data_IF_455810844542
#
_entry.id   IF_455810844542
#
_cell.length_a   1.000
_cell.length_b   1.000
_cell.length_c   1.000
_cell.angle_alpha   90.00
_cell.angle_beta   90.00
_cell.angle_gamma   90.00
#
_symmetry.space_group_name_H-M   'P 1'
#
loop_
_entity.id
_entity.type
_entity.pdbx_description
1 polymer ?
#
# COMPACT_ATOMS: atom_id res chain seq x y z
N UNK A 1 -14.20 9.20 -43.99
CA UNK A 1 -15.65 9.19 -42.71
C UNK A 1 -15.85 8.22 -42.14
N UNK A 2 -15.40 6.95 -42.40
CA UNK A 2 -15.78 5.43 -41.85
C UNK A 2 -14.66 5.29 -40.57
N UNK A 3 -13.54 5.59 -40.98
CA UNK A 3 -11.95 5.07 -40.36
C UNK A 3 -11.60 5.69 -39.02
N UNK A 4 -12.06 7.16 -38.84
CA UNK A 4 -11.95 7.49 -37.67
C UNK A 4 -12.94 7.63 -36.83
N UNK A 5 -14.55 6.95 -37.53
CA UNK A 5 -15.19 6.26 -35.90
C UNK A 5 -15.13 5.21 -35.67
N UNK A 6 -14.54 4.36 -36.35
CA UNK A 6 -14.58 3.09 -36.11
C UNK A 6 -13.15 2.81 -34.79
N UNK A 7 -11.91 3.82 -35.24
CA UNK A 7 -10.46 3.65 -34.28
C UNK A 7 -11.09 4.59 -32.86
N UNK A 8 -12.24 5.76 -32.83
CA UNK A 8 -12.71 5.76 -31.57
C UNK A 8 -13.58 4.44 -31.01
N UNK A 9 -14.71 4.06 -32.03
CA UNK A 9 -14.68 2.83 -30.94
C UNK A 9 -14.12 1.68 -30.78
N UNK A 10 -13.19 1.42 -31.71
CA UNK A 10 -12.37 0.79 -31.11
C UNK A 10 -11.56 1.01 -30.05
N UNK A 11 -11.25 2.59 -29.10
CA UNK A 11 -10.63 3.05 -28.00
C UNK A 11 -11.43 3.32 -26.86
N UNK A 12 -12.69 3.38 -27.43
CA UNK A 12 -13.83 3.04 -26.43
C UNK A 12 -14.05 1.68 -25.47
N UNK A 13 -14.24 0.86 -26.96
CA UNK A 13 -14.11 -0.81 -26.26
C UNK A 13 -12.74 -1.15 -25.25
N UNK A 14 -11.36 -0.36 -25.61
CA UNK A 14 -10.51 -0.75 -24.96
C UNK A 14 -10.49 -0.43 -23.67
N UNK A 15 -10.89 0.89 -23.55
CA UNK A 15 -10.81 1.76 -22.17
C UNK A 15 -12.25 0.92 -21.52
N UNK A 16 -13.04 0.42 -21.87
CA UNK A 16 -13.81 -0.24 -21.31
C UNK A 16 -13.26 -1.51 -21.01
N UNK A 17 -13.06 -2.51 -21.52
CA UNK A 17 -12.29 -3.54 -21.05
C UNK A 17 -10.90 -3.62 -20.10
N UNK A 18 -10.34 -2.05 -20.22
CA UNK A 18 -9.46 -1.79 -19.52
C UNK A 18 -9.64 -1.61 -17.63
N UNK A 19 -10.50 -0.66 -17.87
CA UNK A 19 -11.43 -0.51 -16.29
C UNK A 19 -12.40 -2.06 -15.70
N UNK A 20 -12.60 -2.69 -16.81
CA UNK A 20 -13.05 -4.12 -16.77
C UNK A 20 -12.42 -5.29 -16.07
N UNK A 21 -10.97 -4.73 -16.53
CA UNK A 21 -10.11 -5.50 -15.90
C UNK A 21 -9.49 -5.20 -15.02
N UNK A 22 -9.40 -4.03 -14.98
CA UNK A 22 -8.13 -3.34 -13.75
C UNK A 22 -9.11 -3.46 -12.46
N UNK A 23 -10.84 -3.30 -12.22
CA UNK A 23 -11.90 -3.66 -11.03
C UNK A 23 -12.40 -4.92 -10.92
N UNK A 24 -12.70 -5.71 -12.11
CA UNK A 24 -12.70 -7.09 -11.92
C UNK A 24 -11.99 -7.91 -10.53
N UNK A 25 -12.83 -8.58 -9.06
CA UNK A 25 -12.01 -9.26 -8.29
C UNK A 25 -11.28 -9.98 -8.14
N UNK A 26 -10.05 -10.03 -8.34
CA UNK A 26 -9.18 -11.69 -8.19
C UNK A 26 -9.67 -11.97 -6.59
N UNK A 27 -10.86 -12.98 -7.06
CA UNK A 27 -10.98 -13.62 -5.88
C UNK A 27 -9.79 -14.45 -5.32
N UNK A 28 -9.62 -14.37 -4.12
CA UNK A 28 -8.55 -15.08 -3.33
C UNK A 28 -8.64 -16.46 -3.65
N UNK A 29 -8.22 -16.86 -4.51
CA UNK A 29 -8.71 -18.42 -4.78
C UNK A 29 -8.63 -19.27 -4.70
N UNK A 30 -7.85 -20.21 -3.48
CA UNK A 30 -7.72 -21.19 -2.57
C UNK A 30 -7.76 -20.77 -1.33
N UNK A 31 -8.27 -21.77 -0.32
CA UNK A 31 -7.77 -21.90 0.82
C UNK A 31 -6.50 -22.34 0.88
N UNK A 32 -5.63 -22.44 1.57
CA UNK A 32 -4.12 -22.87 1.87
C UNK A 32 -4.57 -24.11 2.40
N UNK A 33 -3.21 -24.79 2.02
CA UNK A 33 -3.75 -26.33 2.56
C UNK A 33 -3.36 -25.98 3.97
N UNK A 34 -3.81 -26.99 5.09
CA UNK A 34 -3.40 -26.88 6.65
C UNK A 34 -1.85 -25.65 6.92
N UNK A 35 -1.82 -24.81 7.38
CA UNK A 35 -0.81 -24.13 7.81
C UNK A 35 -0.73 -24.68 9.06
N UNK A 36 0.25 -24.27 9.36
CA UNK A 36 0.77 -24.22 11.09
C UNK A 36 0.75 -22.79 11.64
N UNK A 37 0.29 -21.95 11.04
CA UNK A 37 0.54 -20.47 11.62
C UNK A 37 -1.53 -19.90 11.64
N UNK A 38 -1.64 -19.05 12.59
CA UNK A 38 -3.46 -18.97 12.95
C UNK A 38 -3.94 -18.37 12.20
N UNK A 39 -4.21 -18.61 10.94
CA UNK A 39 -4.64 -17.65 9.74
C UNK A 39 -6.01 -18.31 9.69
N UNK A 40 -7.18 -16.82 9.61
CA UNK A 40 -8.79 -17.03 9.40
C UNK A 40 -9.03 -17.08 8.31
N UNK A 41 -9.49 -17.62 7.57
CA UNK A 41 -10.10 -17.39 6.51
C UNK A 41 -11.55 -16.47 6.35
N UNK A 42 -11.72 -16.58 6.99
CA UNK A 42 -12.79 -15.42 7.28
C UNK A 42 -12.83 -14.09 7.50
N UNK A 43 -11.14 -13.76 7.65
CA UNK A 43 -11.24 -12.14 7.55
C UNK A 43 -10.35 -12.37 6.15
N UNK A 44 -10.64 -13.11 5.14
CA UNK A 44 -9.72 -12.94 4.04
C UNK A 44 -10.35 -11.34 3.51
N UNK A 45 -11.94 -11.41 3.14
CA UNK A 45 -12.46 -10.01 2.97
C UNK A 45 -12.26 -8.73 3.93
N UNK A 46 -11.50 -8.30 4.38
CA UNK A 46 -11.28 -7.66 4.77
C UNK A 46 -9.88 -6.77 3.74
N UNK A 47 -10.20 -5.67 3.16
CA UNK A 47 -9.45 -5.32 2.19
C UNK A 47 -8.95 -4.13 2.17
N UNK A 48 -9.75 -3.61 3.15
CA UNK A 48 -9.21 -1.79 3.45
C UNK A 48 -9.16 -1.65 5.13
N UNK A 49 -8.30 -0.81 5.21
CA UNK A 49 -8.17 -0.49 6.51
C UNK A 49 -9.44 -0.03 7.97
N UNK A 50 -10.51 0.75 6.73
CA UNK A 50 -11.30 1.03 7.45
C UNK A 50 -12.40 0.24 8.07
N UNK A 51 -12.77 -1.44 6.77
CA UNK A 51 -13.24 -2.54 7.01
C UNK A 51 -12.46 -3.00 8.54
N UNK A 52 -11.36 -3.18 8.36
CA UNK A 52 -10.71 -4.13 9.57
C UNK A 52 -11.05 -3.09 10.96
N UNK A 53 -11.10 -1.75 11.00
CA UNK A 53 -11.46 -1.21 12.21
C UNK A 53 -12.42 -1.74 13.62
N UNK A 54 -14.05 -2.04 12.57
CA UNK A 54 -14.90 -3.12 13.09
C UNK A 54 -14.11 -4.07 13.52
N UNK A 55 -13.68 -4.77 12.95
CA UNK A 55 -13.51 -6.57 13.08
C UNK A 55 -12.55 -5.98 14.26
N UNK A 56 -11.58 -5.37 14.64
CA UNK A 56 -10.26 -5.13 14.98
C UNK A 56 -10.55 -4.86 16.76
N UNK A 57 -11.87 -3.81 16.63
CA UNK A 57 -12.78 -3.22 17.67
C UNK A 57 -13.18 -4.33 18.77
N UNK A 58 -13.75 -5.71 17.92
CA UNK A 58 -14.24 -6.78 18.58
C UNK A 58 -12.67 -7.86 19.21
N UNK A 59 -11.69 -7.51 18.55
CA UNK A 59 -10.26 -8.76 19.15
C UNK A 59 -10.19 -7.31 20.69
N UNK A 60 -10.01 -6.32 20.65
CA UNK A 60 -9.63 -5.64 21.27
C UNK A 60 -10.65 -5.42 22.74
N UNK A 61 -11.94 -5.83 22.67
CA UNK A 61 -13.10 -6.37 23.63
C UNK A 61 -12.52 -7.99 23.90
N UNK A 62 -11.99 -8.33 23.57
CA UNK A 62 -12.07 -9.75 24.28
C UNK A 62 -10.56 -9.77 25.56
N UNK A 63 -9.90 -8.57 25.20
CA UNK A 63 -8.18 -8.73 25.53
C UNK A 63 -8.66 -8.41 27.52
N UNK A 64 -8.19 -8.30 28.25
CA UNK A 64 -7.79 -8.50 29.94
C UNK A 64 -6.17 -7.20 29.59
N UNK A 65 -6.64 -6.82 30.49
CA UNK A 65 -5.06 -5.37 30.76
C UNK A 65 -5.94 -4.10 30.74
N UNK A 66 -5.35 -2.92 30.91
CA UNK A 66 -5.09 -1.52 30.94
C UNK A 66 -5.91 -1.55 29.67
N UNK A 67 -6.41 -0.52 28.97
CA UNK A 67 -6.89 0.40 27.80
C UNK A 67 -5.81 -0.09 26.53
N UNK A 68 -4.75 0.68 26.95
CA UNK A 68 -3.45 0.37 25.82
C UNK A 68 -3.23 -0.78 25.61
N UNK A 69 -2.82 -2.13 26.94
CA UNK A 69 -2.96 -3.43 27.00
C UNK A 69 -3.84 -3.92 26.06
N UNK A 70 -5.13 -3.62 25.93
CA UNK A 70 -6.26 -4.27 24.82
C UNK A 70 -5.72 -3.92 23.40
N UNK A 71 -5.99 -2.63 23.53
CA UNK A 71 -5.56 -2.24 22.19
C UNK A 71 -4.44 -2.64 21.16
N UNK A 72 -3.23 -3.22 21.77
CA UNK A 72 -1.64 -3.73 21.17
C UNK A 72 -2.08 -5.42 20.90
N UNK A 73 -3.22 -5.85 22.40
CA UNK A 73 -3.30 -7.49 22.39
C UNK A 73 -4.15 -7.47 21.11
N UNK A 74 -5.10 -6.97 20.97
CA UNK A 74 -6.30 -7.23 20.11
C UNK A 74 -6.10 -7.04 18.83
N UNK A 75 -4.96 -5.92 18.44
CA UNK A 75 -4.58 -5.76 16.99
C UNK A 75 -3.45 -6.71 16.44
N UNK A 76 -2.62 -7.18 17.40
CA UNK A 76 -1.71 -8.36 17.48
C UNK A 76 -2.52 -9.86 17.11
N UNK A 77 -3.41 -10.12 17.56
CA UNK A 77 -4.23 -11.07 17.30
C UNK A 77 -4.86 -11.11 15.92
N UNK A 78 -5.30 -9.40 15.97
CA UNK A 78 -6.03 -9.52 14.26
C UNK A 78 -5.08 -10.08 13.19
N UNK A 79 -3.65 -9.40 13.49
CA UNK A 79 -2.44 -9.33 12.10
C UNK A 79 -2.10 -10.78 12.37
N UNK A 80 -2.00 -11.30 13.00
CA UNK A 80 -2.15 -12.67 13.20
C UNK A 80 -2.72 -13.78 12.71
N UNK A 81 -4.27 -13.41 12.67
CA UNK A 81 -5.14 -13.78 12.25
C UNK A 81 -5.54 -13.55 10.86
N UNK A 82 -4.98 -12.54 10.66
CA UNK A 82 -5.42 -11.71 9.27
C UNK A 82 -4.01 -12.34 8.18
N UNK A 83 -3.21 -12.30 8.36
CA UNK A 83 -2.08 -13.02 7.44
C UNK A 83 -1.53 -14.39 7.56
N UNK A 84 -1.02 -14.97 6.42
CA UNK A 84 0.10 -15.82 6.05
C UNK A 84 0.99 -15.59 6.24
N UNK A 85 2.17 -16.13 6.36
CA UNK A 85 3.92 -15.13 6.43
C UNK A 85 3.85 -15.74 4.87
N UNK A 86 4.57 -14.57 4.62
CA UNK A 86 4.79 -14.58 2.98
C UNK A 86 4.64 -13.43 2.34
N UNK A 87 5.41 -13.24 1.13
CA UNK A 87 5.48 -12.34 0.99
C UNK A 87 4.26 -11.73 -0.27
N UNK A 88 4.03 -10.48 -0.39
CA UNK A 88 3.03 -9.90 -1.35
C UNK A 88 3.24 -9.66 -1.94
N UNK A 89 2.63 -9.31 -3.10
CA UNK A 89 2.89 -8.92 -4.69
C UNK A 89 2.30 -8.27 -5.49
N UNK A 90 2.28 -6.74 -5.48
CA UNK A 90 1.15 -5.77 -6.43
C UNK A 90 1.27 -6.76 -7.76
N UNK A 91 0.08 -7.06 -8.57
CA UNK A 91 0.15 -7.92 -9.47
C UNK A 91 -0.41 -6.61 -10.59
N UNK A 92 0.56 -7.13 -11.96
CA UNK A 92 -0.03 -6.48 -13.01
C UNK A 92 -1.65 -5.35 -13.32
N UNK A 93 -2.85 -6.63 -12.71
CA UNK A 93 -3.61 -6.12 -12.68
C UNK A 93 -4.05 -4.63 -11.70
N UNK A 94 -3.78 -5.01 -10.25
CA UNK A 94 -3.12 -3.74 -9.50
C UNK A 94 -2.71 -2.46 -9.27
N UNK A 95 -1.80 -2.66 -10.30
CA UNK A 95 -0.65 -1.70 -10.60
C UNK A 95 0.40 -2.00 -11.73
N UNK A 96 -0.55 -1.85 -13.17
CA UNK A 96 0.68 -2.43 -14.04
C UNK A 96 1.66 -1.44 -14.02
N UNK A 97 1.54 0.09 -14.16
CA UNK A 97 2.57 0.61 -14.25
C UNK A 97 3.70 0.60 -13.21
N UNK A 98 3.80 0.72 -11.90
CA UNK A 98 4.37 0.30 -11.37
C UNK A 98 5.31 -1.53 -11.49
N UNK A 99 4.39 -2.49 -12.09
CA UNK A 99 4.81 -3.69 -12.10
C UNK A 99 5.75 -3.54 -13.74
N UNK A 100 5.54 -2.44 -14.57
CA UNK A 100 6.50 -2.42 -15.48
C UNK A 100 7.77 -1.99 -15.11
N UNK A 101 7.21 -0.81 -13.97
CA UNK A 101 9.12 -0.40 -13.37
C UNK A 101 9.51 -1.13 -12.25
N UNK A 102 9.07 -2.28 -12.11
CA UNK A 102 9.27 -2.88 -10.50
C UNK A 102 9.89 -3.80 -10.93
N UNK A 103 10.70 -4.27 -12.11
CA UNK A 103 11.26 -5.94 -12.28
C UNK A 103 10.34 -7.02 -11.91
N UNK A 104 11.10 -8.17 -12.44
CA UNK A 104 10.74 -9.44 -11.79
C UNK A 104 11.25 -9.92 -10.48
N UNK A 105 9.73 -10.34 -10.08
CA UNK A 105 10.20 -10.74 -8.59
C UNK A 105 11.75 -11.63 -7.98
N UNK A 106 12.21 -11.80 -7.04
CA UNK A 106 11.83 -11.39 -5.41
C UNK A 106 11.49 -10.33 -4.81
N UNK A 107 12.61 -9.11 -5.31
CA UNK A 107 12.86 -8.28 -4.55
C UNK A 107 12.60 -6.45 -5.59
N UNK A 108 11.50 -6.23 -5.43
CA UNK A 108 11.14 -5.07 -6.34
C UNK A 108 10.38 -4.06 -6.15
N UNK A 109 9.97 -3.07 -6.82
CA UNK A 109 9.16 -1.79 -6.59
C UNK A 109 7.85 -2.69 -6.32
N UNK A 110 7.57 -3.71 -6.88
CA UNK A 110 6.06 -3.94 -6.70
C UNK A 110 5.47 -4.90 -5.50
N UNK A 111 6.43 -4.92 -4.36
CA UNK A 111 5.69 -5.09 -2.65
C UNK A 111 4.98 -4.11 -2.51
N UNK A 112 3.39 -4.65 -2.01
CA UNK A 112 2.77 -3.64 -1.62
C UNK A 112 3.40 -2.93 -0.01
N UNK A 113 3.47 -1.46 -0.08
CA UNK A 113 3.57 -1.18 1.36
C UNK A 113 2.69 0.28 1.84
N UNK A 114 1.70 0.30 0.96
CA UNK A 114 0.81 0.50 1.54
C UNK A 114 -0.60 -0.04 2.10
N UNK A 115 -1.30 0.10 2.93
CA UNK A 115 -2.09 -0.66 3.98
C UNK A 115 -3.26 -1.09 3.62
N UNK A 116 -3.63 -0.71 2.88
CA UNK A 116 -4.99 -1.23 1.95
C UNK A 116 -4.37 -2.26 1.11
N UNK A 117 -3.46 -1.84 -0.02
CA UNK A 117 -2.74 -2.89 -0.68
C UNK A 117 -2.51 -4.07 -0.21
N UNK A 118 -1.70 -3.89 1.28
CA UNK A 118 -1.29 -5.06 2.03
C UNK A 118 -3.01 -6.07 2.12
N UNK A 119 -3.45 -5.28 2.99
CA UNK A 119 -4.89 -5.71 3.00
C UNK A 119 -5.68 -6.56 2.07
N UNK A 120 -5.52 -6.21 0.72
CA UNK A 120 -5.86 -6.63 -0.17
C UNK A 120 -5.22 -8.06 -0.69
N UNK A 121 -3.90 -8.50 0.04
CA UNK A 121 -3.58 -9.73 -0.02
C UNK A 121 -3.86 -10.42 1.13
N UNK A 122 -3.59 -11.99 1.22
CA UNK A 122 -3.57 -12.72 1.93
C UNK A 122 -2.55 -13.25 2.80
N UNK A 123 -1.33 -13.14 2.20
CA UNK A 123 -0.11 -13.30 2.52
C UNK A 123 0.37 -11.46 3.29
N UNK A 124 1.37 -11.80 4.13
CA UNK A 124 2.28 -10.37 4.37
C UNK A 124 3.31 -11.03 5.21
N UNK A 125 4.84 -10.61 4.68
CA UNK A 125 6.03 -10.79 5.44
C UNK A 125 6.13 -9.52 6.45
N UNK A 126 7.05 -9.58 7.20
CA UNK A 126 7.24 -9.31 8.56
C UNK A 126 6.88 -7.55 8.50
N UNK A 127 7.76 -6.59 7.29
CA UNK A 127 7.41 -5.42 7.29
C UNK A 127 6.17 -5.24 7.03
N UNK A 128 5.33 -6.07 5.93
CA UNK A 128 3.86 -5.80 5.58
C UNK A 128 2.94 -5.94 7.07
N UNK A 129 3.21 -6.82 7.78
CA UNK A 129 2.02 -7.31 8.57
C UNK A 129 2.76 -5.98 9.84
N UNK A 130 4.20 -5.29 9.94
CA UNK A 130 4.18 -4.45 10.94
C UNK A 130 3.34 -3.25 10.12
N UNK A 131 3.48 -2.84 8.91
CA UNK A 131 3.04 -1.31 8.33
C UNK A 131 1.33 -1.37 8.71
N UNK A 132 0.65 -2.96 8.79
CA UNK A 132 -0.24 -2.69 8.91
C UNK A 132 -1.27 -2.72 10.85
N UNK A 133 0.20 -3.05 11.54
CA UNK A 133 0.22 -2.83 12.99
C UNK A 133 0.12 -1.65 13.37
N UNK A 134 1.72 -0.73 12.64
CA UNK A 134 1.22 0.75 13.14
C UNK A 134 0.45 1.65 12.44
N UNK A 135 -0.48 1.28 11.30
CA UNK A 135 -1.84 2.15 10.88
C UNK A 135 -2.58 1.97 11.88
N UNK A 136 -3.09 0.31 12.15
CA UNK A 136 -3.80 0.16 13.37
C UNK A 136 -3.67 1.31 14.80
N UNK A 137 -2.51 1.01 15.28
CA UNK A 137 -1.92 2.06 16.10
C UNK A 137 -2.25 3.18 15.96
N UNK A 138 -1.62 3.62 14.86
CA UNK A 138 -2.20 5.43 14.46
C UNK A 138 -3.50 5.41 14.77
N UNK A 139 -4.34 4.79 14.36
CA UNK A 139 -6.22 4.83 14.36
C UNK A 139 -6.79 4.65 15.84
N UNK A 140 -5.97 3.87 16.86
CA UNK A 140 -6.79 3.93 18.26
C UNK A 140 -5.71 4.98 18.93
N UNK A 141 -5.15 5.84 18.67
CA UNK A 141 -4.10 7.40 18.71
C UNK A 141 -2.66 6.92 19.94
N UNK A 142 -2.51 5.86 19.40
CA UNK A 142 -1.28 5.10 20.06
C UNK A 142 -0.09 5.43 19.43
N UNK A 143 0.82 5.77 20.14
CA UNK A 143 2.47 6.24 19.79
C UNK A 143 3.09 5.07 19.40
N UNK A 144 3.37 4.85 18.43
CA UNK A 144 4.20 3.28 17.84
C UNK A 144 5.43 4.15 16.90
N UNK A 145 6.50 3.39 16.35
CA UNK A 145 7.02 3.04 15.93
C UNK A 145 7.72 1.58 15.39
N UNK A 146 8.82 1.76 13.93
CA UNK A 146 9.13 0.27 13.38
C UNK A 146 10.54 0.08 14.08
N UNK A 147 10.87 -1.43 14.33
CA UNK A 147 12.04 -1.88 15.06
C UNK A 147 12.54 -2.76 13.91
N UNK A 148 14.12 -2.30 13.15
CA UNK A 148 14.54 -3.29 12.43
C UNK A 148 15.72 -3.95 12.80
N UNK A 149 15.51 -5.14 12.15
CA UNK A 149 17.09 -6.13 12.74
C UNK A 149 17.58 -5.93 11.52
N UNK A 150 19.37 -5.92 11.70
CA UNK A 150 19.69 -6.21 10.11
C UNK A 150 21.20 -7.66 10.91
N UNK A 151 21.28 -8.26 9.77
CA UNK A 151 22.35 -9.29 10.16
C UNK A 151 22.95 -10.05 9.22
N UNK A 152 23.97 -10.82 8.81
CA UNK A 152 24.54 -11.17 7.59
C UNK A 152 23.52 -11.92 6.70
N UNK A 153 23.33 -11.90 5.96
CA UNK A 153 22.34 -13.07 5.30
C UNK A 153 22.78 -12.75 3.28
N UNK A 154 23.29 -14.43 3.01
CA UNK A 154 23.89 -14.05 1.61
C UNK A 154 22.49 -13.92 0.43
N UNK A 155 21.22 -14.24 1.48
CA UNK A 155 19.89 -14.00 0.80
C UNK A 155 19.60 -12.68 1.34
N UNK A 156 19.19 -11.74 0.52
CA UNK A 156 18.63 -10.08 0.65
C UNK A 156 17.44 -10.14 1.40
N UNK A 157 16.53 -10.94 1.66
CA UNK A 157 15.16 -11.34 2.18
C UNK A 157 15.53 -11.40 3.88
N UNK A 158 16.42 -12.20 4.02
CA UNK A 158 17.04 -12.79 5.00
C UNK A 158 18.09 -12.24 6.04
N UNK A 159 18.32 -10.74 5.41
CA UNK A 159 19.24 -9.92 5.99
C UNK A 159 18.75 -9.15 7.01
N UNK A 160 17.88 -9.25 7.45
CA UNK A 160 17.14 -8.81 8.84
C UNK A 160 15.38 -9.36 9.50
N UNK A 161 14.93 -8.42 10.29
CA UNK A 161 13.91 -8.94 10.33
C UNK A 161 12.94 -7.47 10.17
N UNK A 162 11.69 -7.25 10.72
CA UNK A 162 11.04 -5.45 11.04
C UNK A 162 10.07 -6.16 11.88
N UNK A 163 9.68 -5.50 13.03
CA UNK A 163 8.66 -5.39 14.06
C UNK A 163 8.15 -3.88 14.31
N UNK A 164 7.44 -4.15 15.69
CA UNK A 164 6.88 -3.01 15.98
C UNK A 164 7.39 -2.50 17.12
N UNK A 165 7.31 -1.30 17.54
CA UNK A 165 7.18 -1.12 19.14
C UNK A 165 5.79 -0.26 19.78
N UNK A 166 5.27 -0.42 20.67
CA UNK A 166 4.11 0.58 20.57
C UNK A 166 4.20 0.95 21.93
N UNK A 167 4.21 2.16 22.42
CA UNK A 167 3.47 3.05 24.24
C UNK A 167 2.53 2.78 24.39
N UNK A 168 2.79 1.49 25.67
CA UNK A 168 2.01 0.93 26.14
C UNK A 168 1.89 1.90 27.93
N UNK A 169 1.04 2.11 27.99
CA UNK A 169 0.85 2.76 29.70
C UNK A 169 1.92 4.01 30.58
N UNK A 170 2.79 4.23 28.95
CA UNK A 170 3.67 4.99 29.17
C UNK A 170 5.58 4.55 29.01
N UNK A 171 5.54 3.24 28.89
CA UNK A 171 6.19 2.36 28.24
C UNK A 171 6.43 1.65 26.69
N UNK A 172 7.46 2.05 26.20
CA UNK A 172 7.89 1.14 25.00
C UNK A 172 7.88 -0.35 25.37
N UNK A 173 7.02 -1.06 24.50
CA UNK A 173 7.00 -2.35 24.15
C UNK A 173 7.33 -3.14 23.08
N UNK A 174 7.81 -3.83 22.59
CA UNK A 174 8.41 -4.67 21.56
C UNK A 174 6.98 -5.60 21.50
N UNK A 175 6.63 -5.98 19.83
CA UNK A 175 5.64 -6.55 19.13
C UNK A 175 5.73 -7.31 18.01
N UNK A 176 5.57 -8.13 18.14
CA UNK A 176 5.90 -8.88 16.13
C UNK A 176 5.02 -10.08 16.47
N UNK A 177 3.89 -9.75 15.49
CA UNK A 177 3.11 -10.32 14.81
C UNK A 177 3.41 -11.52 13.91
N UNK A 178 4.45 -11.63 13.02
CA UNK A 178 4.97 -11.89 11.87
C UNK A 178 6.03 -13.67 12.40
N UNK A 179 6.77 -13.39 13.70
CA UNK A 179 6.96 -14.05 14.79
C UNK A 179 6.37 -15.19 15.97
N UNK A 180 5.03 -14.11 15.54
CA UNK A 180 4.31 -14.48 16.79
C UNK A 180 5.12 -14.61 18.35
N UNK A 181 5.83 -13.36 18.33
CA UNK A 181 6.25 -13.17 20.06
C UNK A 181 4.81 -13.92 21.03
N UNK A 182 5.80 -14.24 22.36
CA UNK A 182 5.02 -15.11 23.13
C UNK A 182 4.92 -13.76 24.14
N UNK A 183 5.80 -12.75 24.11
CA UNK A 183 5.55 -11.63 25.27
C UNK A 183 5.65 -10.55 24.77
N UNK A 184 5.48 -9.15 25.40
CA UNK A 184 5.92 -7.82 24.89
C UNK A 184 6.71 -7.43 25.61
N UNK A 185 8.27 -7.74 25.95
CA UNK A 185 8.85 -7.10 26.68
C UNK A 185 9.49 -5.64 26.53
N UNK A 186 9.80 -4.87 27.33
CA UNK A 186 10.79 -3.50 26.84
C UNK A 186 11.37 -3.46 25.96
N UNK A 187 11.25 -2.56 25.04
CA UNK A 187 12.57 -2.31 24.19
C UNK A 187 13.67 -2.51 24.07
N UNK A 188 13.92 -1.70 25.31
CA UNK A 188 14.95 -1.77 25.60
C UNK A 188 15.86 -3.11 25.75
N UNK A 189 15.34 -4.16 26.31
CA UNK A 189 15.64 -5.25 26.69
C UNK A 189 15.78 -6.13 25.21
N UNK A 190 15.00 -5.63 24.11
CA UNK A 190 15.22 -6.54 22.89
C UNK A 190 16.47 -5.78 22.30
N UNK A 191 16.70 -4.73 22.27
CA UNK A 191 17.66 -3.50 21.97
C UNK A 191 19.27 -4.18 22.15
N UNK A 192 19.17 -4.43 23.85
CA UNK A 192 20.28 -5.00 24.34
C UNK A 192 20.25 -6.84 24.42
N UNK A 193 19.36 -7.67 23.35
CA UNK A 193 19.50 -9.24 23.21
C UNK A 193 19.27 -9.92 24.61
N UNK A 194 18.69 -9.27 25.09
CA UNK A 194 18.37 -9.99 27.11
C UNK A 194 16.66 -10.96 26.62
N UNK A 195 15.84 -10.26 25.94
CA UNK A 195 14.82 -11.12 26.27
C UNK A 195 14.60 -11.78 24.95
N UNK A 196 15.56 -11.59 23.86
CA UNK A 196 15.21 -12.30 22.70
C UNK A 196 14.50 -14.22 22.84
N UNK A 197 15.08 -14.97 23.92
CA UNK A 197 14.95 -16.15 24.35
C UNK A 197 13.60 -16.49 24.71
N UNK A 198 13.71 -15.16 25.74
CA UNK A 198 11.78 -15.41 26.18
C UNK A 198 10.51 -14.98 25.51
N UNK A 199 10.69 -14.11 24.51
CA UNK A 199 10.12 -13.96 23.38
C UNK A 199 9.82 -14.43 22.46
N UNK A 200 10.59 -15.48 22.38
CA UNK A 200 10.46 -16.17 21.01
C UNK A 200 10.79 -18.17 21.21
N UNK A 201 10.43 -18.27 22.10
CA UNK A 201 10.16 -20.11 23.03
C UNK A 201 9.93 -21.04 21.93
N UNK A 202 9.10 -20.64 20.99
CA UNK A 202 8.47 -21.63 19.42
C UNK A 202 9.20 -21.03 18.64
N UNK A 203 10.26 -20.40 18.54
CA UNK A 203 10.89 -20.02 17.50
C UNK A 203 12.69 -19.96 17.72
N UNK A 204 13.07 -20.47 18.30
CA UNK A 204 14.80 -20.29 19.22
C UNK A 204 15.39 -20.43 17.53
N UNK A 205 15.07 -20.30 16.57
CA UNK A 205 16.37 -20.41 15.47
C UNK A 205 16.61 -18.71 15.22
N UNK A 206 15.35 -17.73 16.14
CA UNK A 206 15.70 -16.73 15.64
C UNK A 206 16.27 -16.09 16.74
N UNK A 207 16.25 -16.54 17.61
CA UNK A 207 16.88 -15.59 19.35
C UNK A 207 18.18 -15.63 18.79
N UNK A 208 19.41 -16.31 17.96
CA UNK A 208 21.01 -16.04 17.83
C UNK A 208 20.98 -14.84 16.51
N UNK A 209 20.31 -15.07 15.95
CA UNK A 209 20.36 -13.55 15.11
C UNK A 209 19.71 -12.54 15.47
N UNK A 210 18.80 -12.36 16.25
CA UNK A 210 18.68 -11.07 17.06
C UNK A 210 19.30 -10.72 18.38
N UNK A 211 19.89 -11.42 18.27
CA UNK A 211 21.30 -11.44 19.30
C UNK A 211 22.76 -10.77 18.96
N UNK A 212 22.76 -11.33 17.45
CA UNK A 212 24.07 -10.99 16.59
C UNK A 212 23.56 -9.49 16.46
N UNK A 213 22.00 -9.36 16.26
CA UNK A 213 22.08 -7.97 15.78
C UNK A 213 22.24 -6.96 16.67
N UNK A 214 21.86 -7.46 18.32
CA UNK A 214 21.56 -6.25 19.29
C UNK A 214 23.39 -6.61 19.68
N UNK A 215 24.21 -7.46 19.59
CA UNK A 215 25.54 -7.24 19.79
C UNK A 215 26.41 -6.22 18.86
N UNK A 216 25.76 -5.93 17.53
CA UNK A 216 26.83 -5.64 16.87
C UNK A 216 25.96 -4.30 16.29
N UNK A 217 25.19 -3.59 16.84
CA UNK A 217 24.31 -2.58 17.05
C UNK A 217 23.52 -2.69 15.28
N UNK A 218 22.67 -3.93 15.18
CA UNK A 218 21.82 -3.49 13.91
C UNK A 218 20.74 -3.54 14.26
N UNK A 219 20.08 -3.38 15.13
CA UNK A 219 18.91 -3.12 15.51
C UNK A 219 18.96 -1.71 15.83
N UNK A 220 17.69 -1.35 14.91
CA UNK A 220 17.31 0.27 14.71
C UNK A 220 16.03 0.56 15.46
N UNK A 221 15.56 1.41 16.32
CA UNK A 221 14.43 2.19 16.10
C UNK A 221 13.95 3.06 14.97
N UNK A 222 13.39 3.22 14.06
CA UNK A 222 12.37 4.49 13.83
C UNK A 222 11.43 4.54 13.34
N UNK A 223 10.95 5.49 12.47
CA UNK A 223 9.85 5.71 11.84
C UNK A 223 8.81 6.16 13.28
N UNK A 224 9.17 6.40 13.89
CA UNK A 224 8.06 7.13 15.34
C UNK A 224 7.33 8.08 14.48
N UNK A 225 5.55 7.17 15.07
CA UNK A 225 4.70 7.91 14.23
C UNK A 225 4.36 8.22 13.14
N UNK A 226 4.86 7.19 11.84
CA UNK A 226 5.46 8.09 11.05
C UNK A 226 5.62 6.53 10.01
N UNK A 227 5.11 6.43 8.57
CA UNK A 227 4.76 5.32 7.81
C UNK A 227 6.33 5.09 7.53
N UNK A 228 7.07 4.06 7.66
CA UNK A 228 8.14 3.27 7.18
C UNK A 228 8.79 3.41 6.16
N UNK A 229 8.07 3.49 5.34
CA UNK A 229 8.61 3.34 3.43
C UNK A 229 7.78 4.66 2.75
N UNK A 230 7.78 6.23 3.13
CA UNK A 230 7.57 6.89 2.72
C UNK A 230 7.37 7.55 1.55
N UNK A 231 8.68 7.25 0.94
CA UNK A 231 8.91 7.04 -0.58
C UNK A 231 8.78 6.04 -1.40
N UNK A 232 8.78 4.99 -1.19
CA UNK A 232 8.34 3.80 -1.72
C UNK A 232 6.62 4.04 -2.35
N UNK A 233 6.00 4.30 -0.78
CA UNK A 233 4.37 4.80 -0.60
C UNK A 233 4.17 5.84 -1.71
N UNK A 234 5.29 6.80 -1.86
CA UNK A 234 4.97 7.88 -2.60
C UNK A 234 4.78 7.01 -4.05
N UNK A 235 5.72 6.50 -4.93
CA UNK A 235 6.29 5.76 -6.10
C UNK A 235 5.25 5.22 -5.93
N UNK A 236 4.48 4.25 -5.08
CA UNK A 236 3.29 3.34 -5.28
C UNK A 236 1.73 4.44 -5.51
N UNK A 237 1.98 5.01 -4.88
CA UNK A 237 0.57 6.38 -5.17
C UNK A 237 0.59 7.09 -6.38
N UNK A 238 1.88 7.22 -7.14
CA UNK A 238 1.84 8.23 -8.40
C UNK A 238 2.04 7.21 -9.61
N UNK A 239 2.44 5.91 -9.49
CA UNK A 239 2.19 4.54 -10.19
C UNK A 239 0.33 3.91 -10.19
N UNK A 240 -0.04 3.84 -9.03
CA UNK A 240 -1.56 4.04 -8.84
C UNK A 240 -2.86 5.17 -9.98
N UNK A 241 -2.10 6.67 -10.14
CA UNK A 241 -2.63 7.50 -10.47
C UNK A 241 -2.54 7.39 -11.90
N UNK A 242 -1.34 7.04 -12.53
CA UNK A 242 -1.19 6.49 -14.13
C UNK A 242 -1.90 4.79 -14.31
N UNK A 243 -2.44 4.33 -13.35
CA UNK A 243 -3.85 3.36 -13.54
C UNK A 243 -4.98 4.01 -13.69
N UNK A 244 -4.90 4.50 -12.89
CA UNK A 244 -6.25 5.40 -13.01
C UNK A 244 -7.37 5.96 -13.74
N UNK A 245 -5.46 7.17 -14.38
CA UNK A 245 -5.63 7.98 -15.82
C UNK A 245 -5.82 7.39 -17.02
N UNK A 246 -5.18 6.36 -17.14
CA UNK A 246 -4.98 5.26 -18.58
C UNK A 246 -6.33 5.27 -18.93
N UNK A 247 -7.16 4.89 -18.94
CA UNK A 247 -8.54 4.51 -19.39
C UNK A 247 -9.40 6.19 -19.44
N UNK A 248 -8.87 7.36 -18.90
CA UNK A 248 -9.46 8.41 -18.83
C UNK A 248 -9.02 8.97 -20.43
N UNK A 249 -7.72 8.64 -20.67
CA UNK A 249 -7.08 9.23 -21.37
C UNK A 249 -7.21 8.84 -22.79
N UNK A 250 -7.05 7.51 -22.82
CA UNK A 250 -8.17 6.47 -23.92
C UNK A 250 -9.49 6.97 -24.45
N UNK A 251 -10.23 7.56 -23.74
CA UNK A 251 -11.33 8.20 -23.71
C UNK A 251 -11.65 9.28 -24.34
N UNK A 252 -10.58 10.25 -24.06
CA UNK A 252 -10.14 11.57 -24.47
C UNK A 252 -9.54 11.45 -25.63
N UNK A 253 -8.81 11.00 -26.04
CA UNK A 253 -8.31 10.57 -27.40
C UNK A 253 -9.43 9.88 -28.31
N UNK A 254 -10.23 8.96 -28.06
CA UNK A 254 -11.51 8.71 -28.83
C UNK A 254 -12.28 9.28 -28.76
N UNK A 255 -12.04 10.44 -27.79
CA UNK A 255 -13.49 11.63 -28.25
C UNK A 255 -12.26 12.92 -29.01
N UNK A 256 -11.67 13.12 -29.14
CA UNK A 256 -10.65 14.01 -30.19
C UNK A 256 -11.03 13.52 -31.82
N UNK A 257 -10.79 11.85 -31.56
CA UNK A 257 -10.71 11.45 -32.89
C UNK A 257 -12.16 11.29 -33.67
N UNK A 258 -13.02 11.70 -32.81
CA UNK A 258 -14.71 11.72 -33.48
C UNK A 258 -14.88 12.51 -34.42
N UNK A 259 -15.58 11.91 -35.57
CA UNK A 259 -15.74 12.82 -36.24
C UNK A 259 -16.78 13.91 -36.23
N UNK A 260 -16.41 15.31 -36.59
CA UNK A 260 -17.41 16.39 -36.49
C UNK A 260 -16.97 17.32 -34.75
N UNK A 261 -16.33 16.64 -34.47
CA UNK A 261 -15.89 17.52 -32.99
C UNK A 261 -14.53 18.76 -33.67
N UNK A 262 -13.57 17.61 -34.12
CA UNK A 262 -12.76 19.06 -34.99
C UNK A 262 -13.13 19.83 -35.77
N UNK A 263 -13.78 19.48 -36.53
CA UNK A 263 -14.56 19.76 -37.96
C UNK A 263 -15.12 21.08 -37.12
N UNK A 264 -16.30 21.05 -36.16
CA UNK A 264 -17.05 21.94 -35.46
C UNK A 264 -16.04 22.44 -34.61
N UNK A 265 -15.04 22.47 -33.62
CA UNK A 265 -13.94 23.14 -33.27
C UNK A 265 -13.39 24.06 -34.16
N UNK A 266 -12.73 23.68 -35.27
CA UNK A 266 -12.35 24.55 -36.43
C UNK A 266 -13.25 25.93 -37.19
N UNK A 267 -14.48 25.20 -37.15
CA UNK A 267 -15.38 26.35 -37.49
C UNK A 267 -16.17 27.36 -36.40
N UNK A 268 -15.67 27.02 -35.60
CA UNK A 268 -16.04 28.59 -34.44
C UNK A 268 -14.94 28.76 -34.21
N UNK A 269 -13.47 28.23 -33.85
CA UNK A 269 -12.47 29.62 -33.81
C UNK A 269 -12.06 30.64 -35.05
N UNK A 270 -11.98 29.79 -36.32
CA UNK A 270 -12.62 30.62 -37.53
C UNK A 270 -13.38 31.70 -37.55
N UNK A 271 -14.65 31.56 -37.11
CA UNK A 271 -15.55 32.39 -36.52
C UNK A 271 -15.05 33.90 -36.04
N UNK A 272 -14.54 33.25 -35.02
CA UNK A 272 -14.24 34.02 -33.76
C UNK A 272 -13.04 34.47 -33.86
N UNK A 273 -12.12 34.63 -34.85
CA UNK A 273 -10.91 34.80 -35.34
C UNK A 273 -11.32 36.32 -36.60
N UNK A 274 -12.01 35.70 -37.74
CA UNK A 274 -12.95 37.16 -38.39
C UNK A 274 -13.55 38.34 -37.87
N UNK A 275 -14.18 37.43 -36.53
CA UNK A 275 -14.78 38.67 -35.53
C UNK A 275 -13.19 39.40 -34.92
N UNK A 276 -12.33 39.03 -34.79
CA UNK A 276 -11.51 40.16 -34.28
C UNK A 276 -10.90 40.95 -35.47
N UNK A 277 -10.51 40.44 -36.21
CA UNK A 277 -9.91 40.66 -37.40
C UNK A 277 -10.64 41.99 -38.26
N UNK A 278 -12.41 42.18 -38.09
CA UNK A 278 -13.44 42.94 -38.45
C UNK A 278 -12.80 44.01 -36.81
N UNK A 279 -13.36 43.52 -35.56
CA UNK A 279 -12.88 44.46 -34.89
C UNK A 279 -11.85 45.47 -34.85
N UNK A 280 -10.47 44.45 -35.34
CA UNK A 280 -9.18 45.34 -35.31
C UNK A 280 -9.07 46.37 -36.51
N UNK A 281 -9.82 45.87 -37.85
CA UNK A 281 -10.12 47.37 -39.10
C UNK A 281 -10.74 47.86 -38.56
N UNK A 282 -12.11 47.90 -37.86
CA UNK A 282 -13.23 48.80 -37.29
C UNK A 282 -12.35 50.00 -36.44
N UNK A 283 -11.29 49.52 -35.70
CA UNK A 283 -10.53 50.29 -34.49
C UNK A 283 -9.31 51.44 -35.89
N UNK A 284 -8.62 50.63 -36.27
CA UNK A 284 -7.70 51.08 -37.26
C UNK A 284 -8.62 52.34 -37.77
N UNK A 285 -9.71 51.86 -38.63
CA UNK A 285 -10.78 53.09 -39.28
C UNK A 285 -11.32 54.44 -38.16
N UNK A 286 -11.35 54.19 -37.24
CA UNK A 286 -11.40 55.02 -36.14
C UNK A 286 -10.86 55.69 -35.80
N UNK A 287 -9.17 55.50 -35.73
CA UNK A 287 -7.85 55.99 -35.64
C UNK A 287 -7.47 57.05 -36.48
N UNK A 288 -7.62 57.62 -38.00
CA UNK A 288 -7.67 58.51 -38.96
C UNK A 288 -8.58 59.28 -39.28
N UNK A 289 -9.27 58.96 -38.15
CA UNK A 289 -10.79 60.29 -37.89
C UNK A 289 -10.41 61.32 -37.46
N UNK A 290 -9.40 61.31 -36.54
CA UNK A 290 -8.57 62.59 -35.46
C UNK A 290 -7.70 62.72 -35.94
#
# INVERSE_FOLDING_TARGET
>A
MKFSKLISIILILAAILLVTFQYSSSKIRTPLGPQKEQWRYSLAWIDTIDKAMPVVTRYIRRQHGSHDEKVVKGIDEFVRDRFVHGISHTSWRENWALSALGGAPPYGLSVPIGVDSILRHRHAMCSQQSIVFMELLHRFGMHYAAVRFAWPNAEPAGRGHFAVTAKVDGQWRYYDSDLEAANAPLIRDILNGRSASDTYPGNPWWVPKMQYAAKHGGIVVDSFDTHPGPRGLLLQKITLIFRELTPAIILLIAFLNWPGIMSKMGNKFSKTNRKYEDITTLRELSNEVH
#
